data_IF_687273373285
#
_entry.id   IF_687273373285
#
_cell.length_a   1.000
_cell.length_b   1.000
_cell.length_c   1.000
_cell.angle_alpha   90.00
_cell.angle_beta   90.00
_cell.angle_gamma   90.00
#
_symmetry.space_group_name_H-M   'P 1'
#
loop_
_entity.id
_entity.type
_entity.pdbx_description
1 polymer ?
2 non-polymer ?
3 non-polymer ?
4 non-polymer ?
5 non-polymer ?
6 non-polymer ?
7 water ?
#
# COMPACT_ATOMS: atom_id res chain seq x y z
N UNK A 2 -0.88 -11.40 -13.14
CA UNK A 2 -0.10 -10.60 -12.15
C UNK A 2 -0.61 -9.17 -12.12
N UNK A 3 -0.49 -8.50 -10.97
CA UNK A 3 -0.99 -7.12 -10.88
C UNK A 3 -0.40 -6.09 -11.85
N UNK A 4 -1.22 -5.15 -12.28
CA UNK A 4 -0.73 -3.99 -13.02
C UNK A 4 0.12 -3.04 -12.16
N UNK A 5 -0.24 -3.00 -10.87
CA UNK A 5 0.51 -2.18 -9.91
C UNK A 5 0.30 -2.73 -8.49
N UNK A 6 1.36 -2.67 -7.71
CA UNK A 6 1.33 -3.01 -6.31
C UNK A 6 1.56 -1.76 -5.50
N UNK A 7 0.67 -1.47 -4.53
CA UNK A 7 0.79 -0.26 -3.72
C UNK A 7 1.38 -0.62 -2.38
N UNK A 8 2.39 0.14 -1.97
CA UNK A 8 3.04 -0.08 -0.66
C UNK A 8 3.13 1.27 0.04
N UNK A 9 3.09 1.24 1.36
CA UNK A 9 3.22 2.45 2.14
C UNK A 9 2.70 2.21 3.54
N UNK A 10 2.96 3.20 4.38
CA UNK A 10 2.50 3.18 5.75
C UNK A 10 1.00 3.26 5.82
N UNK A 11 0.42 2.85 6.95
CA UNK A 11 -0.97 3.17 7.22
C UNK A 11 -1.16 4.70 7.14
N UNK A 12 -2.27 5.11 6.56
CA UNK A 12 -2.52 6.50 6.33
C UNK A 12 -1.95 7.07 5.05
N UNK A 13 -1.14 6.30 4.29
CA UNK A 13 -0.53 6.80 3.05
C UNK A 13 -1.45 6.86 1.84
N UNK A 14 -2.68 6.35 1.97
CA UNK A 14 -3.65 6.38 0.88
C UNK A 14 -3.86 5.08 0.09
N UNK A 15 -3.34 3.95 0.57
CA UNK A 15 -3.42 2.72 -0.18
C UNK A 15 -4.86 2.39 -0.58
N UNK A 16 -5.84 2.53 0.32
CA UNK A 16 -7.21 2.10 0.02
C UNK A 16 -7.86 3.07 -0.97
N UNK A 17 -7.62 4.36 -0.79
CA UNK A 17 -8.29 5.37 -1.62
C UNK A 17 -7.60 5.58 -2.98
N UNK A 18 -6.29 5.68 -2.98
CA UNK A 18 -5.48 5.64 -4.20
C UNK A 18 -5.68 4.33 -4.98
N UNK A 19 -5.62 3.22 -4.24
CA UNK A 19 -5.93 1.95 -4.78
C UNK A 19 -7.20 2.10 -5.57
N UNK A 20 -8.18 2.79 -4.98
CA UNK A 20 -9.52 2.82 -5.58
C UNK A 20 -9.41 3.62 -6.85
N UNK A 21 -8.77 4.78 -6.75
CA UNK A 21 -8.76 5.69 -7.89
C UNK A 21 -7.88 5.19 -9.01
N UNK A 22 -6.69 4.69 -8.65
CA UNK A 22 -5.78 4.09 -9.62
C UNK A 22 -6.46 2.93 -10.35
N UNK A 23 -7.11 2.06 -9.59
CA UNK A 23 -7.82 0.91 -10.18
C UNK A 23 -8.88 1.36 -11.18
N UNK A 24 -9.75 2.28 -10.78
CA UNK A 24 -10.81 2.79 -11.69
C UNK A 24 -10.15 3.33 -12.96
N UNK A 25 -9.01 4.01 -12.79
CA UNK A 25 -8.34 4.68 -13.90
C UNK A 25 -7.76 3.69 -14.90
N UNK A 26 -7.20 2.60 -14.39
CA UNK A 26 -6.60 1.55 -15.21
C UNK A 26 -7.62 0.56 -15.73
N UNK A 27 -8.82 0.62 -15.17
CA UNK A 27 -9.90 -0.29 -15.53
C UNK A 27 -9.80 -1.73 -15.06
N UNK A 28 -9.42 -1.96 -13.80
CA UNK A 28 -9.38 -3.34 -13.24
C UNK A 28 -9.90 -3.43 -11.77
N UNK A 29 -9.82 -4.62 -11.17
CA UNK A 29 -10.19 -4.78 -9.76
C UNK A 29 -9.07 -4.44 -8.76
N UNK A 30 -9.45 -4.15 -7.53
CA UNK A 30 -8.50 -3.88 -6.45
C UNK A 30 -8.55 -5.07 -5.46
N UNK A 31 -7.39 -5.54 -5.03
CA UNK A 31 -7.33 -6.49 -3.92
C UNK A 31 -6.47 -5.92 -2.80
N UNK A 32 -6.96 -5.96 -1.55
CA UNK A 32 -6.17 -5.57 -0.38
C UNK A 32 -5.75 -6.83 0.32
N UNK A 33 -4.46 -6.94 0.63
CA UNK A 33 -4.04 -8.22 1.17
C UNK A 33 -4.60 -8.49 2.56
N UNK A 34 -4.91 -7.44 3.31
CA UNK A 34 -5.52 -7.60 4.64
C UNK A 34 -6.87 -8.24 4.52
N UNK A 35 -7.66 -7.77 3.55
CA UNK A 35 -8.95 -8.36 3.25
C UNK A 35 -8.78 -9.80 2.85
N UNK A 36 -7.76 -10.09 2.04
CA UNK A 36 -7.54 -11.46 1.61
C UNK A 36 -7.16 -12.35 2.77
N UNK A 37 -6.37 -11.85 3.71
CA UNK A 37 -6.04 -12.65 4.89
C UNK A 37 -7.28 -13.01 5.72
N UNK A 38 -8.15 -12.05 5.91
CA UNK A 38 -9.39 -12.27 6.68
C UNK A 38 -10.29 -13.27 5.98
N UNK A 39 -10.35 -13.18 4.67
CA UNK A 39 -11.14 -14.14 3.87
C UNK A 39 -10.64 -15.56 3.97
N UNK A 40 -9.34 -15.76 3.79
CA UNK A 40 -8.79 -17.10 3.84
C UNK A 40 -8.80 -17.70 5.22
N UNK A 41 -8.55 -16.89 6.24
CA UNK A 41 -8.43 -17.43 7.62
C UNK A 41 -9.77 -17.49 8.36
N UNK A 42 -10.73 -16.70 7.91
CA UNK A 42 -11.97 -16.47 8.65
C UNK A 42 -11.78 -15.67 9.93
N UNK A 43 -10.62 -15.03 10.10
CA UNK A 43 -10.32 -14.35 11.32
C UNK A 43 -10.05 -12.85 11.06
N UNK A 44 -10.30 -12.05 12.08
CA UNK A 44 -9.93 -10.65 12.03
C UNK A 44 -8.40 -10.53 12.19
N UNK A 45 -7.85 -9.53 11.54
CA UNK A 45 -6.43 -9.17 11.69
C UNK A 45 -6.12 -8.99 13.18
N UNK A 46 -6.96 -8.21 13.88
CA UNK A 46 -6.74 -8.02 15.30
C UNK A 46 -6.64 -9.30 16.12
N UNK A 47 -7.48 -10.30 15.81
CA UNK A 47 -7.51 -11.59 16.51
C UNK A 47 -6.23 -12.36 16.29
N UNK A 48 -5.71 -12.32 15.06
CA UNK A 48 -4.45 -12.99 14.75
C UNK A 48 -3.31 -12.42 15.57
N UNK A 49 -3.16 -11.09 15.59
CA UNK A 49 -2.12 -10.49 16.40
C UNK A 49 -2.30 -10.83 17.90
N UNK A 50 -3.54 -10.67 18.36
CA UNK A 50 -3.87 -10.81 19.79
C UNK A 50 -3.65 -12.20 20.30
N UNK A 51 -3.99 -13.17 19.45
CA UNK A 51 -3.97 -14.55 19.94
C UNK A 51 -2.82 -15.37 19.43
N UNK A 52 -2.37 -15.08 18.24
CA UNK A 52 -1.24 -15.87 17.68
C UNK A 52 0.04 -15.07 17.61
N UNK A 53 -0.05 -13.75 17.57
CA UNK A 53 1.11 -12.91 17.63
C UNK A 53 1.58 -12.42 16.24
N UNK A 54 2.41 -11.39 16.26
CA UNK A 54 2.85 -10.74 15.00
C UNK A 54 3.62 -11.68 14.09
N UNK A 55 4.50 -12.52 14.65
CA UNK A 55 5.31 -13.34 13.74
C UNK A 55 4.48 -14.32 12.93
N UNK A 56 3.51 -14.95 13.59
CA UNK A 56 2.60 -15.78 12.88
C UNK A 56 1.77 -14.96 11.88
N UNK A 57 1.36 -13.75 12.26
CA UNK A 57 0.66 -12.93 11.28
C UNK A 57 1.53 -12.71 10.04
N UNK A 58 2.81 -12.35 10.22
CA UNK A 58 3.67 -12.10 9.08
C UNK A 58 3.86 -13.33 8.18
N UNK A 59 3.88 -14.53 8.75
CA UNK A 59 3.95 -15.76 7.92
C UNK A 59 2.72 -15.98 7.06
N UNK A 60 1.54 -15.78 7.65
CA UNK A 60 0.29 -15.87 6.93
C UNK A 60 0.25 -14.83 5.86
N UNK A 61 0.59 -13.60 6.26
CA UNK A 61 0.60 -12.50 5.32
C UNK A 61 1.52 -12.74 4.12
N UNK A 62 2.70 -13.26 4.38
CA UNK A 62 3.64 -13.53 3.32
C UNK A 62 3.05 -14.54 2.34
N UNK A 63 2.42 -15.60 2.82
CA UNK A 63 1.81 -16.57 1.92
C UNK A 63 0.67 -15.97 1.11
N UNK A 64 -0.17 -15.16 1.74
CA UNK A 64 -1.25 -14.51 1.03
C UNK A 64 -0.76 -13.55 -0.06
N UNK A 65 0.28 -12.76 0.25
CA UNK A 65 0.84 -11.84 -0.69
C UNK A 65 1.45 -12.52 -1.90
N UNK A 66 2.20 -13.60 -1.66
CA UNK A 66 2.86 -14.30 -2.74
C UNK A 66 1.80 -14.90 -3.67
N UNK A 67 0.76 -15.47 -3.09
CA UNK A 67 -0.35 -15.99 -3.89
C UNK A 67 -1.03 -14.92 -4.72
N UNK A 68 -1.26 -13.76 -4.10
CA UNK A 68 -1.90 -12.63 -4.76
C UNK A 68 -1.10 -12.10 -5.94
N UNK A 69 0.23 -12.06 -5.78
CA UNK A 69 1.12 -11.65 -6.86
C UNK A 69 1.06 -12.53 -8.09
N UNK A 70 0.82 -13.81 -7.84
CA UNK A 70 0.65 -14.81 -8.90
C UNK A 70 -0.73 -14.76 -9.54
N UNK A 71 -1.76 -14.61 -8.70
CA UNK A 71 -3.16 -14.88 -9.11
C UNK A 71 -4.01 -13.67 -9.48
N UNK A 72 -3.61 -12.48 -9.08
CA UNK A 72 -4.45 -11.33 -9.36
C UNK A 72 -3.93 -10.43 -10.43
N UNK A 73 -4.85 -9.81 -11.18
CA UNK A 73 -4.50 -9.10 -12.42
C UNK A 73 -4.70 -7.61 -12.37
N UNK A 74 -5.23 -7.10 -11.28
CA UNK A 74 -5.46 -5.66 -11.16
C UNK A 74 -4.45 -4.93 -10.28
N UNK A 75 -4.99 -4.10 -9.39
CA UNK A 75 -4.19 -3.36 -8.42
C UNK A 75 -4.19 -4.16 -7.12
N UNK A 76 -3.01 -4.31 -6.55
CA UNK A 76 -2.83 -4.99 -5.28
C UNK A 76 -2.30 -4.01 -4.25
N UNK A 77 -3.01 -3.86 -3.12
CA UNK A 77 -2.52 -3.06 -1.99
C UNK A 77 -1.99 -4.02 -0.91
N UNK A 78 -0.77 -3.78 -0.44
CA UNK A 78 -0.14 -4.62 0.59
C UNK A 78 -0.28 -3.92 1.92
N UNK A 79 -0.57 -4.66 2.96
CA UNK A 79 -0.58 -4.14 4.30
C UNK A 79 0.74 -3.52 4.59
N UNK A 80 0.71 -2.49 5.42
CA UNK A 80 1.88 -1.65 5.64
C UNK A 80 3.11 -2.34 6.12
N UNK A 81 2.97 -3.45 6.86
CA UNK A 81 4.11 -4.19 7.37
C UNK A 81 4.61 -5.36 6.54
N UNK A 82 4.00 -5.57 5.39
CA UNK A 82 4.32 -6.75 4.58
C UNK A 82 5.79 -6.73 4.09
N UNK A 83 6.30 -5.54 3.81
CA UNK A 83 7.68 -5.40 3.35
C UNK A 83 8.71 -5.73 4.39
N UNK A 84 8.33 -5.87 5.65
CA UNK A 84 9.31 -6.30 6.68
C UNK A 84 9.73 -7.75 6.48
N UNK A 85 8.93 -8.52 5.74
CA UNK A 85 9.21 -9.94 5.45
C UNK A 85 10.12 -10.05 4.22
N UNK A 86 11.34 -10.61 4.40
CA UNK A 86 12.21 -10.77 3.22
C UNK A 86 11.56 -11.54 2.07
N UNK A 87 10.71 -12.54 2.38
CA UNK A 87 10.04 -13.31 1.30
C UNK A 87 9.07 -12.46 0.49
N UNK A 88 8.51 -11.45 1.14
CA UNK A 88 7.62 -10.55 0.42
C UNK A 88 8.43 -9.67 -0.50
N UNK A 89 9.53 -9.14 0.02
CA UNK A 89 10.35 -8.29 -0.84
C UNK A 89 10.85 -9.09 -2.04
N UNK A 90 11.26 -10.32 -1.79
CA UNK A 90 11.71 -11.21 -2.85
C UNK A 90 10.65 -11.38 -3.92
N UNK A 91 9.39 -11.60 -3.55
CA UNK A 91 8.30 -11.86 -4.47
C UNK A 91 7.95 -10.65 -5.30
N UNK A 92 8.20 -9.46 -4.74
CA UNK A 92 7.89 -8.23 -5.45
C UNK A 92 8.85 -7.96 -6.59
N UNK A 93 10.03 -8.60 -6.59
CA UNK A 93 11.05 -8.39 -7.64
C UNK A 93 10.41 -8.60 -9.04
N UNK A 94 10.53 -7.59 -9.89
CA UNK A 94 10.03 -7.62 -11.24
C UNK A 94 8.67 -7.03 -11.46
N UNK A 95 7.94 -6.73 -10.38
CA UNK A 95 6.64 -6.07 -10.45
C UNK A 95 6.76 -4.58 -10.46
N UNK A 96 5.69 -3.95 -10.93
CA UNK A 96 5.51 -2.54 -10.78
C UNK A 96 4.98 -2.31 -9.37
N UNK A 97 5.75 -1.55 -8.62
CA UNK A 97 5.51 -1.29 -7.21
C UNK A 97 5.55 0.19 -6.89
N UNK A 98 4.39 0.73 -6.50
CA UNK A 98 4.20 2.15 -6.23
C UNK A 98 4.28 2.38 -4.73
N UNK A 99 5.26 3.17 -4.33
CA UNK A 99 5.45 3.56 -2.94
C UNK A 99 4.73 4.89 -2.68
N UNK A 100 3.71 4.87 -1.82
CA UNK A 100 2.97 6.11 -1.44
C UNK A 100 3.65 6.70 -0.22
N UNK A 101 4.37 7.81 -0.41
CA UNK A 101 5.21 8.40 0.63
C UNK A 101 4.32 9.41 1.38
N UNK A 102 4.45 9.47 2.70
CA UNK A 102 3.67 10.38 3.53
C UNK A 102 4.52 10.75 4.73
N UNK A 103 4.42 12.00 5.16
CA UNK A 103 5.13 12.40 6.37
C UNK A 103 4.34 12.00 7.62
N UNK A 104 5.06 11.97 8.73
CA UNK A 104 4.54 11.52 10.00
C UNK A 104 3.35 12.32 10.42
N UNK A 105 3.40 13.65 10.32
CA UNK A 105 2.25 14.44 10.77
C UNK A 105 0.95 14.13 10.04
N UNK A 106 1.03 14.03 8.72
CA UNK A 106 -0.14 13.77 7.92
C UNK A 106 -0.60 12.35 8.19
N UNK A 107 0.35 11.43 8.24
CA UNK A 107 0.06 10.00 8.48
C UNK A 107 -0.64 9.80 9.82
N UNK A 108 -0.12 10.46 10.84
CA UNK A 108 -0.73 10.46 12.16
C UNK A 108 -2.17 11.01 12.16
N UNK A 109 -2.37 12.15 11.50
CA UNK A 109 -3.72 12.70 11.33
C UNK A 109 -4.66 11.73 10.66
N UNK A 110 -4.18 11.04 9.62
CA UNK A 110 -5.06 10.26 8.78
C UNK A 110 -5.36 8.89 9.36
N UNK A 111 -4.65 8.51 10.40
CA UNK A 111 -4.88 7.23 11.08
C UNK A 111 -5.57 7.36 12.44
N UNK A 112 -6.02 8.57 12.80
CA UNK A 112 -6.55 8.85 14.12
C UNK A 112 -7.97 8.45 14.48
N UNK A 113 -8.68 7.76 13.60
CA UNK A 113 -10.01 7.28 13.98
C UNK A 113 -10.05 6.03 14.86
N UNK A 114 -11.21 5.41 14.87
CA UNK A 114 -11.39 4.22 15.68
C UNK A 114 -11.05 2.91 14.94
N UNK A 115 -10.40 2.96 13.78
CA UNK A 115 -9.90 1.73 13.17
C UNK A 115 -8.99 0.99 14.14
N UNK A 116 -9.19 -0.31 14.27
CA UNK A 116 -8.30 -1.11 15.12
C UNK A 116 -6.97 -1.29 14.40
N UNK A 117 -5.87 -0.92 15.06
CA UNK A 117 -4.53 -1.01 14.51
C UNK A 117 -3.58 -1.53 15.59
N UNK A 118 -3.31 -2.84 15.58
CA UNK A 118 -2.47 -3.45 16.56
C UNK A 118 -1.12 -2.79 16.79
N UNK A 119 -0.53 -2.27 15.72
CA UNK A 119 0.79 -1.62 15.83
C UNK A 119 0.73 -0.10 15.91
N UNK A 120 -0.46 0.46 15.97
CA UNK A 120 -0.59 1.90 16.03
C UNK A 120 -1.79 2.24 16.91
N UNK A 121 -1.62 2.00 18.19
CA UNK A 121 -2.68 2.26 19.16
C UNK A 121 -2.14 3.13 20.26
N UNK A 122 -2.99 4.00 20.78
CA UNK A 122 -2.52 5.01 21.73
C UNK A 122 -2.18 4.38 23.08
N UNK A 123 -1.56 5.17 23.97
CA UNK A 123 -1.19 6.54 23.72
C UNK A 123 0.14 6.63 22.95
N UNK A 124 0.57 7.86 22.68
CA UNK A 124 1.84 8.14 21.97
C UNK A 124 1.85 7.51 20.57
N UNK A 125 0.70 7.62 19.91
CA UNK A 125 0.60 7.12 18.55
C UNK A 125 1.58 7.78 17.59
N UNK A 126 1.85 9.06 17.76
CA UNK A 126 2.78 9.74 16.89
C UNK A 126 4.20 9.16 17.02
N UNK A 127 4.63 8.84 18.24
CA UNK A 127 5.93 8.18 18.45
C UNK A 127 6.01 6.83 17.76
N UNK A 128 4.95 6.05 17.91
CA UNK A 128 4.84 4.74 17.25
C UNK A 128 4.88 4.88 15.72
N UNK A 129 4.21 5.89 15.19
CA UNK A 129 4.19 6.12 13.75
C UNK A 129 5.57 6.51 13.25
N UNK A 130 6.23 7.46 13.92
CA UNK A 130 7.61 7.76 13.57
C UNK A 130 8.56 6.58 13.61
N UNK A 131 8.40 5.69 14.60
CA UNK A 131 9.18 4.48 14.68
C UNK A 131 8.97 3.54 13.48
N UNK A 132 7.71 3.30 13.12
CA UNK A 132 7.40 2.50 11.94
C UNK A 132 8.01 3.11 10.70
N UNK A 133 7.89 4.44 10.57
CA UNK A 133 8.42 5.12 9.40
C UNK A 133 9.91 4.93 9.31
N UNK A 134 10.60 5.19 10.41
CA UNK A 134 12.05 5.08 10.47
C UNK A 134 12.55 3.71 10.08
N UNK A 135 11.89 2.67 10.58
CA UNK A 135 12.27 1.31 10.28
C UNK A 135 11.91 0.91 8.85
N UNK A 136 10.70 1.26 8.40
CA UNK A 136 10.21 0.75 7.11
C UNK A 136 10.65 1.53 5.89
N UNK A 137 10.98 2.81 6.06
CA UNK A 137 11.39 3.63 4.93
C UNK A 137 12.36 2.94 3.93
N UNK A 138 13.49 2.38 4.41
CA UNK A 138 14.42 1.76 3.47
C UNK A 138 13.78 0.58 2.73
N UNK A 139 12.87 -0.10 3.40
CA UNK A 139 12.27 -1.31 2.86
C UNK A 139 11.31 -0.97 1.74
N UNK A 140 10.48 0.06 1.93
CA UNK A 140 9.65 0.59 0.88
C UNK A 140 10.48 1.03 -0.33
N UNK A 141 11.54 1.78 -0.04
CA UNK A 141 12.42 2.22 -1.11
C UNK A 141 13.06 1.08 -1.87
N UNK A 142 13.45 0.01 -1.20
CA UNK A 142 14.11 -1.14 -1.80
C UNK A 142 13.24 -1.84 -2.83
N UNK A 143 11.96 -1.97 -2.49
CA UNK A 143 11.00 -2.66 -3.40
C UNK A 143 10.37 -1.74 -4.48
N UNK A 144 10.34 -0.42 -4.34
CA UNK A 144 9.41 0.40 -5.17
C UNK A 144 9.94 0.75 -6.59
N UNK A 145 9.03 0.81 -7.58
CA UNK A 145 9.43 1.15 -8.97
C UNK A 145 9.03 2.57 -9.38
N UNK A 146 8.13 3.16 -8.59
CA UNK A 146 7.63 4.51 -8.74
C UNK A 146 7.30 4.96 -7.32
N UNK A 147 7.67 6.19 -7.00
CA UNK A 147 7.31 6.82 -5.72
C UNK A 147 6.37 8.00 -5.96
N UNK A 148 5.34 8.14 -5.14
CA UNK A 148 4.43 9.30 -5.26
C UNK A 148 4.18 9.95 -3.92
N UNK A 149 4.25 11.28 -3.88
CA UNK A 149 4.01 12.06 -2.65
C UNK A 149 2.50 12.29 -2.38
N UNK A 150 1.97 11.69 -1.33
CA UNK A 150 0.56 11.94 -1.04
C UNK A 150 0.33 13.04 0.01
N UNK A 151 1.37 13.79 0.40
CA UNK A 151 1.23 14.63 1.57
C UNK A 151 0.24 15.76 1.42
N UNK A 152 0.23 16.34 0.22
CA UNK A 152 -0.44 17.60 -0.06
C UNK A 152 -1.39 17.49 -1.25
N UNK A 153 -1.01 16.66 -2.22
CA UNK A 153 -1.82 16.54 -3.41
C UNK A 153 -3.17 15.92 -3.12
N UNK A 154 -4.18 16.44 -3.80
CA UNK A 154 -5.43 15.77 -3.84
C UNK A 154 -5.07 14.37 -4.37
N UNK A 155 -5.75 13.34 -3.88
CA UNK A 155 -5.69 11.98 -4.40
C UNK A 155 -5.78 11.94 -5.93
N UNK A 156 -6.98 12.19 -6.48
CA UNK A 156 -7.21 12.14 -7.92
C UNK A 156 -6.01 12.63 -8.70
N UNK A 157 -5.27 13.56 -8.09
CA UNK A 157 -4.00 14.04 -8.66
C UNK A 157 -2.84 13.04 -8.56
N UNK A 158 -2.43 12.64 -7.34
CA UNK A 158 -1.32 11.70 -7.16
C UNK A 158 -1.53 10.57 -8.16
N UNK A 159 -2.80 10.26 -8.38
CA UNK A 159 -3.09 9.20 -9.31
C UNK A 159 -2.69 9.58 -10.76
N UNK A 160 -2.91 10.84 -11.13
CA UNK A 160 -2.53 11.27 -12.46
C UNK A 160 -1.04 11.05 -12.63
N UNK A 161 -0.30 11.37 -11.57
CA UNK A 161 1.11 11.07 -11.50
C UNK A 161 1.27 9.56 -11.77
N UNK A 162 0.29 8.72 -11.32
CA UNK A 162 0.41 7.24 -11.40
C UNK A 162 0.05 6.68 -12.77
N UNK A 163 -1.16 6.99 -13.26
CA UNK A 163 -1.60 6.48 -14.56
C UNK A 163 -0.65 6.99 -15.63
N UNK A 164 -0.26 8.26 -15.53
CA UNK A 164 0.61 8.87 -16.51
C UNK A 164 1.96 8.19 -16.49
N UNK A 165 2.52 8.08 -15.29
CA UNK A 165 3.83 7.45 -15.04
C UNK A 165 3.96 6.02 -15.54
N UNK A 166 3.00 5.15 -15.20
CA UNK A 166 3.03 3.77 -15.68
C UNK A 166 3.31 3.77 -17.20
N UNK A 167 2.78 4.78 -17.86
CA UNK A 167 2.67 4.71 -19.30
C UNK A 167 3.92 5.06 -20.09
N UNK A 168 4.77 5.92 -19.58
CA UNK A 168 5.88 6.45 -20.36
C UNK A 168 7.19 5.96 -19.74
N UNK A 169 8.28 5.99 -20.51
CA UNK A 169 9.54 5.43 -20.01
C UNK A 169 10.09 6.13 -18.75
N UNK A 170 10.44 5.31 -17.74
CA UNK A 170 11.29 5.67 -16.58
C UNK A 170 10.77 5.03 -15.29
X LIG B 1 -0.05 -3.15 9.70
X LIG B 1 -0.72 -2.37 8.82
X LIG B 1 -2.12 -2.69 8.35
X LIG B 1 -2.51 -4.13 8.72
X LIG B 1 -2.12 -4.52 10.14
X LIG B 1 -0.61 -4.41 10.33
X LIG B 1 1.29 -2.78 10.08
X LIG B 1 -2.17 -2.48 6.93
X LIG B 1 -1.88 -5.02 7.78
X LIG B 1 -2.74 -3.70 11.14
X LIG B 1 2.03 -3.72 10.40
X LIG B 1 1.66 -1.59 10.08
X LIG B 1 -2.69 -1.09 6.29
X LIG B 1 -3.48 -1.57 5.08
X LIG B 1 -3.59 -0.46 7.34
X LIG B 1 -1.40 -0.32 6.05
X LIG C 1 -4.09 3.47 3.94
X LIG C 1 -2.76 3.26 3.39
X LIG C 1 -4.35 4.92 3.84
X LIG C 1 -5.16 2.69 3.27
X LIG C 1 -4.06 3.12 5.39
X LIG D 1 -2.77 -0.68 6.41
X LIG D 1 -3.10 0.43 5.43
X LIG D 1 -1.30 -0.75 6.71
X LIG D 1 -3.27 -1.97 5.81
X LIG D 1 -3.50 -0.40 7.72
X LIG E 1 -10.42 10.28 -1.75
X LIG E 1 -10.18 9.27 -2.76
X LIG E 1 -10.60 11.59 -2.34
X LIG E 1 -11.62 9.89 -1.03
X LIG E 1 -9.28 10.36 -0.84
X LIG F 1 10.68 -16.03 -5.04
X LIG F 1 11.86 -16.26 -4.23
X LIG F 1 10.98 -15.63 -6.42
X LIG F 1 9.77 -17.21 -5.05
X LIG F 1 10.04 -14.84 -4.49
X LIG G 1 16.70 -7.40 0.78
X LIG G 1 16.95 -8.80 1.06
X LIG G 1 17.70 -6.84 -0.12
X LIG G 1 15.37 -7.26 0.15
X LIG G 1 16.76 -6.67 2.04
X LIG H 1 -1.17 18.11 -12.51
X LIG H 1 -1.25 18.60 -13.88
X LIG H 1 0.14 18.43 -11.98
X LIG H 1 -2.22 18.75 -11.71
X LIG H 1 -1.35 16.67 -12.49
X LIG I 1 -5.05 16.47 6.35
X LIG I 1 -3.61 16.41 6.07
X LIG I 1 -5.69 17.36 5.38
X LIG I 1 -5.62 15.13 6.31
X LIG I 1 -5.27 16.99 7.70
X LIG J 1 4.81 14.07 19.75
X LIG J 1 5.12 12.70 20.13
X LIG J 1 4.11 14.04 18.48
X LIG J 1 3.98 14.70 20.76
X LIG J 1 6.05 14.82 19.60
X LIG K 1 -9.91 -7.01 10.97
X LIG L 1 -0.17 -20.51 10.46
X LIG M 1 -12.07 8.00 -2.14
X LIG N 1 4.49 -10.61 5.94
X LIG O 1 -11.88 0.93 -7.87
#
# INVERSE_FOLDING_TARGET
MAPKAVLVGLPGSGKSTIGRRLAKALGVGLLDTDVAIEQRTGRSIADIFATDGEQEFRRIEEDVVRAALADHDGVLSLGGGAVTSPGVRAALAGHTVVYLEISAAEGVRRTGGNTVRPLLAGPDRAEKYRALMAKRAPLYRRVATMRVDTNRRNPGAVVRHILSRLQVPSPSEAATLEHHHHHH
S3P C1 C2 C3 C4 C5 C6 C7 O1 O2 O3 O4 O5 P1 O6 O7 O8
SO4 S O1 O2 O3 O4
PO4 P O1 O2 O3 O4
SO4 S O1 O2 O3 O4
SO4 S O1 O2 O3 O4
SO4 S O1 O2 O3 O4
SO4 S O1 O2 O3 O4
SO4 S O1 O2 O3 O4
SO4 S O1 O2 O3 O4
MG MG
MG MG
MG MG
CL CL
CL CL
#
